data_IF_515701142483
#
_entry.id   IF_515701142483
#
_cell.length_a   1.000
_cell.length_b   1.000
_cell.length_c   1.000
_cell.angle_alpha   90.00
_cell.angle_beta   90.00
_cell.angle_gamma   90.00
#
_symmetry.space_group_name_H-M   'P 1'
#
loop_
_entity.id
_entity.type
_entity.pdbx_description
1 polymer ?
#
# COMPACT_ATOMS: atom_id res chain seq x y z
N UNK A 1 12.92 -6.45 -9.95
CA UNK A 1 12.74 -5.36 -10.23
C UNK A 1 12.13 -4.27 -9.43
N UNK A 2 11.88 -4.54 -8.16
CA UNK A 2 11.52 -3.45 -7.32
C UNK A 2 11.44 -4.05 -5.77
N UNK A 3 11.44 -5.14 -5.21
CA UNK A 3 11.88 -5.42 -4.17
C UNK A 3 13.08 -5.69 -4.27
N UNK A 4 13.90 -6.04 -5.50
CA UNK A 4 15.58 -6.14 -5.10
C UNK A 4 16.37 -4.46 -4.92
N UNK A 5 15.38 -4.09 -5.42
CA UNK A 5 16.33 -2.55 -5.11
C UNK A 5 16.27 -1.71 -4.14
N UNK A 6 14.75 -1.94 -3.57
CA UNK A 6 14.33 -1.52 -1.96
C UNK A 6 15.74 -2.63 -1.02
N UNK A 7 15.73 -3.99 -1.21
CA UNK A 7 16.80 -5.01 -0.47
C UNK A 7 17.78 -4.21 -0.67
N UNK A 8 18.36 -3.91 -2.14
CA UNK A 8 19.74 -3.16 -1.81
C UNK A 8 20.15 -1.67 -0.97
N UNK A 9 18.91 -1.20 -1.49
CA UNK A 9 19.19 0.45 -0.89
C UNK A 9 19.43 0.60 0.40
N UNK A 10 18.39 -0.08 1.08
CA UNK A 10 18.38 -0.85 2.94
C UNK A 10 19.19 -2.04 3.09
N UNK A 11 20.30 -2.77 2.42
CA UNK A 11 21.01 -3.29 2.84
C UNK A 11 19.96 -4.64 4.10
N UNK A 12 19.10 -5.08 3.45
CA UNK A 12 17.97 -5.95 3.64
C UNK A 12 18.83 -7.57 3.74
N UNK A 13 18.62 -7.98 4.27
CA UNK A 13 19.07 -9.93 4.18
C UNK A 13 18.10 -10.93 3.61
N UNK A 14 18.48 -11.47 2.81
CA UNK A 14 17.67 -12.25 1.70
C UNK A 14 16.12 -12.51 2.25
N UNK A 15 16.35 -13.36 3.81
CA UNK A 15 14.85 -13.74 3.86
C UNK A 15 14.08 -12.39 4.43
N UNK A 16 14.33 -11.21 4.50
CA UNK A 16 13.57 -10.16 4.51
C UNK A 16 12.68 -9.95 3.55
N UNK A 17 11.50 -9.97 3.23
CA UNK A 17 10.78 -9.26 2.15
C UNK A 17 9.94 -7.97 2.68
N UNK A 18 10.57 -6.60 2.08
CA UNK A 18 9.91 -5.63 2.14
C UNK A 18 8.60 -5.95 1.23
N UNK A 19 7.42 -5.23 2.28
CA UNK A 19 5.99 -5.20 1.95
C UNK A 19 5.77 -3.99 0.94
N UNK A 20 6.05 -2.92 1.89
CA UNK A 20 5.26 -1.85 0.99
C UNK A 20 6.17 -0.68 1.80
N UNK A 21 6.18 0.61 1.01
CA UNK A 21 7.06 2.39 1.27
C UNK A 21 5.74 3.24 1.60
N UNK A 22 6.18 3.85 2.64
CA UNK A 22 4.94 4.54 2.83
C UNK A 22 5.82 6.35 2.98
N UNK A 23 5.19 6.69 1.94
CA UNK A 23 6.12 8.23 1.89
C UNK A 23 4.75 9.03 3.29
N UNK A 24 5.25 10.12 3.85
CA UNK A 24 5.02 11.08 4.63
C UNK A 24 5.37 12.49 4.56
N UNK A 25 5.13 13.28 4.17
CA UNK A 25 4.85 14.70 4.27
C UNK A 25 3.83 15.82 3.77
N UNK A 26 3.93 16.82 3.60
CA UNK A 26 2.97 17.94 3.04
C UNK A 26 2.87 17.71 1.80
N UNK A 27 1.41 17.56 1.75
CA UNK A 27 0.79 17.53 0.13
C UNK A 27 0.43 19.13 -0.39
N UNK A 28 1.27 19.34 -1.42
CA UNK A 28 0.86 20.62 -2.18
C UNK A 28 -0.86 20.24 -3.22
N UNK A 29 -1.06 19.12 -2.74
CA UNK A 29 -2.46 18.55 -3.22
C UNK A 29 -3.63 18.37 -2.58
N UNK A 30 -4.54 19.29 -2.74
CA UNK A 30 -5.99 18.96 -1.79
C UNK A 30 -6.51 17.31 -1.95
N UNK A 31 -6.44 16.83 -0.81
CA UNK A 31 -7.00 15.46 -0.53
C UNK A 31 -8.35 15.80 -0.65
N UNK A 32 -9.15 14.73 -1.87
CA UNK A 32 -10.00 14.84 -2.14
C UNK A 32 -10.73 13.57 -1.46
N UNK A 33 -11.99 13.60 -0.79
CA UNK A 33 -12.71 12.37 -0.36
C UNK A 33 -12.98 11.90 -1.61
N UNK A 34 -12.89 10.41 -1.18
CA UNK A 34 -13.52 9.68 -2.52
C UNK A 34 -14.25 8.75 -1.69
N UNK A 35 -15.75 8.45 -2.12
CA UNK A 35 -16.67 7.68 -1.44
C UNK A 35 -16.02 6.28 -1.99
N UNK A 36 -15.75 5.09 -1.16
CA UNK A 36 -15.71 3.67 -1.62
C UNK A 36 -16.46 2.73 -1.27
N UNK A 37 -17.93 3.49 -0.89
CA UNK A 37 -18.69 2.43 -0.26
C UNK A 37 -19.20 1.68 -1.50
N UNK A 38 -19.59 0.49 -1.80
CA UNK A 38 -19.75 -0.45 -2.60
C UNK A 38 -20.81 -1.47 -1.65
N UNK A 39 -21.58 -1.35 -1.74
CA UNK A 39 -23.18 -2.52 -1.30
C UNK A 39 -22.85 -3.55 -1.85
N UNK A 40 -22.65 -4.17 -3.58
CA UNK A 40 -22.52 -5.02 -4.16
C UNK A 40 -21.34 -6.35 -3.33
N UNK A 41 -20.02 -5.44 -2.95
CA UNK A 41 -19.38 -6.15 -1.58
C UNK A 41 -19.87 -6.24 -0.41
N UNK A 42 -21.05 -6.72 -0.46
CA UNK A 42 -22.08 -6.62 1.49
C UNK A 42 -22.77 -7.99 0.80
N UNK A 43 -22.07 -8.92 1.73
CA UNK A 43 -22.61 -10.85 1.58
C UNK A 43 -23.51 -10.96 2.30
N UNK A 44 -24.33 -11.43 2.87
CA UNK A 44 -25.10 -12.08 3.57
C UNK A 44 -25.01 -13.39 3.79
N UNK A 45 -24.89 -13.86 5.05
CA UNK A 45 -24.47 -15.11 5.27
C UNK A 45 -24.27 -16.45 4.83
N UNK A 46 -23.76 -15.57 2.89
CA UNK A 46 -23.02 -16.52 1.83
C UNK A 46 -22.54 -15.69 1.20
N UNK A 47 -21.36 -15.74 0.80
CA UNK A 47 -20.80 -14.98 0.02
C UNK A 47 -21.45 -15.16 -1.42
#
# INVERSE_FOLDING_TARGET
>A
MRIEGVKKHFNLPDHITPFAAIAIGYSNDNCKFVDRFDASKIHYNKY
#
